data_IF_906169966652
#
_entry.id   IF_906169966652
#
_cell.length_a   1.000
_cell.length_b   1.000
_cell.length_c   1.000
_cell.angle_alpha   90.00
_cell.angle_beta   90.00
_cell.angle_gamma   90.00
#
_symmetry.space_group_name_H-M   'P 1'
#
loop_
_entity.id
_entity.type
_entity.pdbx_description
1 polymer ?
#
# COMPACT_ATOMS: atom_id res chain seq x y z
N UNK A 1 6.13 11.20 -25.30
CA UNK A 1 6.00 12.42 -25.27
C UNK A 1 6.63 13.01 -26.48
N UNK A 2 6.12 13.54 -27.83
CA UNK A 2 6.88 13.41 -29.24
C UNK A 2 7.54 14.53 -29.25
N UNK A 3 7.51 15.61 -28.87
CA UNK A 3 8.31 16.70 -28.80
C UNK A 3 8.86 17.98 -27.79
N UNK A 4 10.06 17.26 -27.88
CA UNK A 4 10.81 18.70 -26.24
C UNK A 4 11.46 19.16 -27.54
N UNK A 5 11.45 20.53 -27.60
CA UNK A 5 12.18 21.77 -28.46
C UNK A 5 13.84 21.46 -28.08
N UNK A 6 14.50 21.63 -28.89
CA UNK A 6 15.64 21.16 -29.02
C UNK A 6 17.16 21.69 -27.87
N UNK A 7 16.62 23.16 -27.67
CA UNK A 7 17.44 23.96 -26.81
C UNK A 7 17.10 23.10 -25.22
N UNK A 8 16.08 22.31 -25.02
CA UNK A 8 15.74 21.97 -23.53
C UNK A 8 16.38 20.17 -23.92
N UNK A 9 16.34 19.85 -24.56
CA UNK A 9 16.70 18.23 -24.89
C UNK A 9 17.43 17.99 -23.78
N UNK A 10 19.07 18.36 -24.51
CA UNK A 10 20.19 18.52 -23.39
C UNK A 10 20.39 18.68 -22.13
N UNK A 11 19.21 20.30 -22.08
CA UNK A 11 19.50 19.90 -20.29
C UNK A 11 18.26 18.63 -20.01
N UNK A 12 17.42 18.70 -20.08
CA UNK A 12 16.46 17.24 -19.54
C UNK A 12 17.53 16.36 -19.83
N UNK A 13 18.59 15.73 -20.32
CA UNK A 13 19.18 14.63 -20.64
C UNK A 13 19.93 14.68 -19.27
N UNK A 14 20.93 15.62 -19.31
CA UNK A 14 21.73 16.29 -18.26
C UNK A 14 21.12 15.82 -17.02
N UNK A 15 19.71 16.51 -16.71
CA UNK A 15 18.83 16.14 -15.69
C UNK A 15 19.30 15.07 -15.03
N UNK A 16 18.42 14.31 -16.22
CA UNK A 16 18.21 12.48 -16.24
C UNK A 16 19.39 12.24 -15.70
N UNK A 17 20.58 12.59 -16.40
CA UNK A 17 21.82 11.25 -15.95
C UNK A 17 22.09 11.92 -14.94
N UNK A 18 22.00 13.33 -13.98
CA UNK A 18 22.40 14.04 -12.93
C UNK A 18 21.28 13.31 -11.47
N UNK A 19 20.51 12.81 -12.18
CA UNK A 19 19.35 11.77 -11.41
C UNK A 19 20.12 10.72 -11.24
N UNK A 20 20.98 10.28 -9.81
CA UNK A 20 21.35 9.21 -9.69
C UNK A 20 20.44 7.93 -9.13
N UNK A 21 19.57 7.82 -9.79
CA UNK A 21 19.03 6.64 -9.99
C UNK A 21 20.03 5.42 -9.29
N UNK A 22 20.24 5.32 -8.28
CA UNK A 22 21.46 4.20 -7.97
C UNK A 22 21.32 2.35 -8.53
N UNK A 23 21.93 2.58 -9.70
CA UNK A 23 21.89 1.77 -10.39
C UNK A 23 22.86 0.35 -9.99
N UNK A 24 22.50 -0.21 -8.89
CA UNK A 24 23.40 -1.36 -8.53
C UNK A 24 22.31 -2.45 -8.33
N UNK A 25 22.25 -3.18 -9.08
CA UNK A 25 21.21 -4.27 -9.00
C UNK A 25 20.83 -5.13 -8.14
N UNK A 26 21.81 -4.88 -7.03
CA UNK A 26 22.05 -5.57 -5.81
C UNK A 26 21.87 -5.16 -4.74
N UNK A 27 21.04 -4.28 -4.81
CA UNK A 27 20.65 -2.94 -3.89
C UNK A 27 18.98 -2.25 -4.53
N UNK A 28 18.64 -3.72 -5.23
CA UNK A 28 17.04 -3.29 -5.74
C UNK A 28 16.26 -3.44 -4.51
N UNK A 29 16.47 -4.51 -3.96
CA UNK A 29 15.57 -5.79 -2.54
C UNK A 29 16.85 -5.25 -1.37
N UNK A 30 15.61 -5.65 -0.20
CA UNK A 30 16.60 -6.36 1.32
C UNK A 30 16.68 -7.42 1.13
N UNK A 31 17.77 -7.55 1.86
CA UNK A 31 18.07 -9.10 2.33
C UNK A 31 17.71 -9.63 3.44
N UNK A 32 16.86 -8.81 4.40
CA UNK A 32 16.96 -8.95 5.93
C UNK A 32 15.64 -8.39 5.98
N UNK A 33 14.92 -8.91 7.47
CA UNK A 33 13.54 -7.91 7.74
C UNK A 33 13.83 -6.86 8.60
N UNK A 34 15.14 -6.89 9.35
CA UNK A 34 16.09 -5.53 10.23
C UNK A 34 15.98 -4.22 8.64
N UNK A 35 16.60 -4.99 7.81
CA UNK A 35 16.90 -3.89 6.94
C UNK A 35 15.55 -3.47 6.52
N UNK A 36 14.70 -4.41 6.32
CA UNK A 36 13.13 -3.93 5.96
C UNK A 36 12.62 -2.82 6.97
N UNK A 37 12.55 -3.38 8.40
CA UNK A 37 12.23 -2.71 9.47
C UNK A 37 12.30 -0.79 9.75
N UNK A 38 13.90 -1.19 9.68
CA UNK A 38 14.44 0.47 9.21
C UNK A 38 14.24 1.19 8.16
N UNK A 39 13.95 0.12 7.05
CA UNK A 39 13.34 0.97 5.20
C UNK A 39 12.40 1.79 5.74
N UNK A 40 11.16 0.66 6.18
CA UNK A 40 10.12 0.84 6.47
C UNK A 40 9.92 2.66 7.43
N UNK A 41 10.16 3.04 8.53
CA UNK A 41 10.48 4.06 9.57
C UNK A 41 10.99 5.32 8.48
N UNK A 42 12.01 4.68 7.43
CA UNK A 42 12.96 5.94 6.82
C UNK A 42 11.91 6.80 5.78
N UNK A 43 12.66 7.42 4.52
CA UNK A 43 11.96 8.27 3.69
C UNK A 43 11.22 7.21 2.49
N UNK A 44 10.26 8.09 1.68
CA UNK A 44 9.67 7.35 0.56
C UNK A 44 10.02 6.52 -0.33
N UNK A 45 11.47 6.70 -0.57
CA UNK A 45 11.56 5.67 -1.90
C UNK A 45 12.34 4.40 -0.68
N UNK A 46 12.49 4.75 0.51
CA UNK A 46 12.90 3.24 1.41
C UNK A 46 11.72 2.75 1.72
N UNK A 47 11.06 3.14 1.95
CA UNK A 47 9.38 2.55 2.62
C UNK A 47 9.24 1.96 0.76
N UNK A 48 8.89 2.64 -0.42
CA UNK A 48 8.87 1.52 -1.60
C UNK A 48 9.56 0.73 -1.82
N UNK A 49 11.08 0.50 -1.53
CA UNK A 49 12.02 -0.51 -1.90
C UNK A 49 11.20 -1.64 -0.56
N UNK A 50 10.97 -1.37 0.67
CA UNK A 50 10.79 -2.33 1.54
C UNK A 50 9.34 -3.09 1.28
N UNK A 51 8.79 -2.29 0.74
CA UNK A 51 7.36 -3.03 -0.50
C UNK A 51 7.71 -4.27 -1.43
N UNK A 52 8.69 -3.54 -2.34
CA UNK A 52 8.94 -4.33 -3.37
C UNK A 52 9.43 -5.42 -2.82
N UNK A 53 9.98 -5.14 -1.80
CA UNK A 53 11.32 -6.53 -1.09
C UNK A 53 10.11 -7.41 -0.41
N UNK A 54 9.36 -7.18 -0.01
CA UNK A 54 8.15 -7.82 0.95
C UNK A 54 7.40 -8.61 0.36
N UNK A 55 6.91 -7.69 -0.69
CA UNK A 55 5.96 -8.32 -1.97
C UNK A 55 6.37 -9.95 -2.87
N UNK A 56 7.46 -10.10 -2.97
CA UNK A 56 8.72 -10.81 -3.24
C UNK A 56 8.89 -12.26 -2.44
N UNK A 57 8.95 -11.97 -1.29
CA UNK A 57 8.97 -12.61 -0.01
C UNK A 57 8.16 -13.49 -0.05
N UNK A 58 8.20 -14.80 0.68
CA UNK A 58 7.63 -15.24 1.35
C UNK A 58 7.13 -14.75 2.40
N UNK A 59 5.64 -14.12 2.47
CA UNK A 59 5.45 -13.68 3.82
C UNK A 59 5.02 -14.22 5.23
N UNK A 60 4.70 -15.75 4.90
CA UNK A 60 4.32 -16.70 6.13
C UNK A 60 5.63 -17.03 6.54
N UNK A 61 6.61 -16.97 5.92
CA UNK A 61 7.83 -17.39 6.89
C UNK A 61 8.80 -16.03 7.61
N UNK A 62 8.13 -14.71 7.70
CA UNK A 62 8.26 -14.22 8.14
C UNK A 62 7.25 -13.29 8.72
N UNK A 63 5.90 -14.12 9.07
CA UNK A 63 4.87 -13.37 9.85
C UNK A 63 5.20 -13.11 11.28
N UNK A 64 6.32 -14.11 11.96
CA UNK A 64 6.09 -12.82 13.34
C UNK A 64 6.84 -11.54 13.27
N UNK A 65 7.60 -11.78 12.54
CA UNK A 65 8.24 -9.85 12.12
C UNK A 65 7.24 -9.17 11.71
N UNK A 66 6.33 -9.04 10.92
CA UNK A 66 5.04 -8.43 10.33
C UNK A 66 4.30 -8.33 11.34
N UNK A 67 4.16 -9.15 12.49
CA UNK A 67 3.23 -8.41 13.61
C UNK A 67 3.48 -7.92 14.11
N UNK A 68 5.17 -7.74 14.42
CA UNK A 68 5.88 -6.28 14.75
C UNK A 68 5.13 -4.91 13.92
N UNK A 69 6.07 -5.34 13.04
CA UNK A 69 5.57 -4.09 11.86
C UNK A 69 4.06 -3.63 12.16
N UNK A 70 3.19 -4.67 12.17
CA UNK A 70 1.41 -4.01 11.80
C UNK A 70 1.16 -3.41 13.12
N UNK A 71 1.66 -3.98 14.34
CA UNK A 71 1.68 -3.56 15.32
C UNK A 71 2.27 -2.22 15.83
N UNK A 72 3.37 -1.58 15.08
CA UNK A 72 4.50 -0.34 15.32
C UNK A 72 3.22 0.89 15.02
N UNK A 73 3.63 2.14 15.31
CA UNK A 73 3.44 3.27 15.54
C UNK A 73 3.68 4.53 14.69
N UNK A 74 5.18 3.78 14.74
CA UNK A 74 5.46 4.93 13.74
C UNK A 74 5.58 4.29 12.39
N UNK A 75 4.74 3.65 11.91
CA UNK A 75 4.96 2.69 10.59
C UNK A 75 3.26 3.40 10.03
N UNK A 76 3.18 3.97 8.74
CA UNK A 76 2.05 4.81 8.11
C UNK A 76 1.18 3.51 7.88
N UNK A 77 -0.51 3.81 8.06
CA UNK A 77 -1.26 3.30 8.09
C UNK A 77 -1.83 2.82 6.38
N UNK A 78 -1.30 3.44 5.53
CA UNK A 78 -1.01 2.82 3.49
C UNK A 78 -0.50 1.63 3.82
N UNK A 79 0.93 1.63 4.47
CA UNK A 79 1.93 0.57 4.72
C UNK A 79 1.49 -0.89 4.86
N UNK A 80 0.71 -0.52 6.10
CA UNK A 80 0.09 -1.91 6.34
C UNK A 80 -0.94 -2.20 5.84
N UNK A 81 -1.52 -1.37 5.09
CA UNK A 81 -2.79 -1.58 4.71
C UNK A 81 -2.31 -2.57 3.25
N UNK A 82 -1.19 -2.12 2.71
CA UNK A 82 -0.62 -2.84 1.35
C UNK A 82 0.05 -4.23 2.13
N UNK A 83 0.76 -4.74 2.88
CA UNK A 83 0.61 -5.77 3.41
C UNK A 83 0.12 -6.29 3.71
N UNK A 84 -1.39 -6.03 4.18
CA UNK A 84 -2.37 -6.30 3.78
C UNK A 84 -3.05 -7.10 2.79
N UNK A 85 -2.53 -5.70 1.82
CA UNK A 85 -3.08 -6.70 0.64
C UNK A 85 -2.39 -7.78 0.14
N UNK A 86 -0.66 -7.61 0.47
CA UNK A 86 0.04 -8.84 -0.11
C UNK A 86 -0.21 -10.10 0.74
N UNK A 87 -0.42 -10.00 1.65
CA UNK A 87 -1.18 -11.46 2.43
C UNK A 87 -2.30 -11.99 1.99
N UNK A 88 -3.15 -10.76 1.44
CA UNK A 88 -4.35 -11.57 1.02
C UNK A 88 -4.07 -12.36 -0.76
N UNK A 89 -3.31 -11.80 -1.60
CA UNK A 89 -2.56 -12.32 -2.65
C UNK A 89 -1.93 -13.86 -2.07
N UNK A 90 -1.17 -13.82 -1.30
CA UNK A 90 -0.70 -15.00 -0.92
C UNK A 90 -1.53 -16.11 -0.52
N UNK A 91 -2.84 -15.87 0.19
CA UNK A 91 -3.80 -16.49 0.46
C UNK A 91 -3.59 -17.60 2.12
N UNK A 92 -2.73 -16.29 2.40
CA UNK A 92 -2.57 -16.85 4.09
C UNK A 92 -3.66 -16.96 4.95
N UNK A 93 -3.82 -18.35 5.67
CA UNK A 93 -4.68 -18.21 6.60
C UNK A 93 -4.12 -17.70 7.96
N UNK A 94 -4.05 -16.42 8.04
CA UNK A 94 -3.93 -16.10 9.62
C UNK A 94 -4.60 -14.55 9.90
N UNK A 95 -4.98 -14.81 11.29
CA UNK A 95 -5.41 -13.72 11.86
C UNK A 95 -4.31 -12.95 12.41
N UNK A 96 -3.96 -11.20 12.30
CA UNK A 96 -2.83 -10.48 12.42
C UNK A 96 -3.37 -9.08 13.44
N UNK A 97 -2.53 -8.83 14.40
CA UNK A 97 -3.59 -7.55 15.24
C UNK A 97 -2.52 -6.59 14.37
N UNK A 98 -3.69 -5.41 13.71
CA UNK A 98 -2.70 -4.39 12.76
C UNK A 98 -2.96 -3.12 13.92
N UNK A 99 -2.36 -2.21 13.78
CA UNK A 99 -2.20 -0.60 14.25
C UNK A 99 -3.04 -0.03 12.75
N UNK A 100 -4.20 1.26 13.19
CA UNK A 100 -4.93 1.35 11.98
C UNK A 100 -5.22 2.49 12.68
N UNK A 101 -5.39 4.43 12.25
CA UNK A 101 -5.58 5.30 12.81
C UNK A 101 -5.16 5.07 14.64
N UNK A 102 -4.51 4.84 14.92
CA UNK A 102 -3.89 4.89 16.33
C UNK A 102 -5.17 3.68 17.12
N UNK A 103 -5.61 2.76 16.58
CA UNK A 103 -6.23 1.90 17.38
C UNK A 103 -6.28 0.37 16.59
N UNK A 104 -6.19 -0.43 17.55
CA UNK A 104 -5.41 -1.60 17.32
C UNK A 104 -6.92 -2.84 17.11
N UNK A 105 -6.99 -3.60 15.99
CA UNK A 105 -7.39 -4.13 14.78
C UNK A 105 -7.04 -5.65 14.89
N UNK A 106 -8.15 -6.45 15.28
CA UNK A 106 -7.33 -7.63 14.62
C UNK A 106 -8.27 -8.35 13.42
N UNK A 107 -7.29 -8.60 12.46
CA UNK A 107 -7.61 -8.76 11.03
C UNK A 107 -7.80 -10.67 10.54
N UNK A 108 -8.70 -10.60 10.33
CA UNK A 108 -8.87 -12.10 9.64
C UNK A 108 -8.60 -12.46 8.43
N UNK A 109 -7.44 -12.48 7.58
CA UNK A 109 -7.14 -12.29 6.50
C UNK A 109 -7.95 -13.15 5.22
N UNK A 110 -7.85 -14.69 5.42
CA UNK A 110 -9.25 -14.79 4.85
C UNK A 110 -10.44 -14.51 4.16
N UNK A 111 -11.01 -13.57 5.49
CA UNK A 111 -12.71 -13.36 5.71
C UNK A 111 -12.43 -12.20 5.15
N UNK A 112 -11.13 -11.48 5.12
CA UNK A 112 -11.36 -9.90 4.23
C UNK A 112 -11.32 -10.05 2.61
N UNK A 113 -12.64 -9.22 2.06
CA UNK A 113 -12.73 -9.24 0.87
C UNK A 113 -11.88 -8.03 0.47
N UNK A 114 -11.54 -7.79 -0.89
CA UNK A 114 -10.86 -6.66 -1.45
C UNK A 114 -11.85 -5.89 -2.16
N UNK A 115 -11.81 -4.32 -1.47
CA UNK A 115 -12.57 -3.51 -1.74
C UNK A 115 -12.63 -3.12 -3.25
N UNK A 116 -11.17 -3.02 -3.62
CA UNK A 116 -11.31 -2.96 -5.66
C UNK A 116 -11.88 -4.12 -5.81
N UNK A 117 -12.03 -5.13 -5.40
CA UNK A 117 -12.96 -5.97 -6.42
C UNK A 117 -14.32 -6.45 -6.05
N UNK A 118 -14.78 -5.48 -5.20
CA UNK A 118 -16.28 -5.88 -4.58
C UNK A 118 -17.22 -5.45 -5.45
N UNK A 119 -18.30 -6.06 -5.73
CA UNK A 119 -19.47 -5.78 -6.50
C UNK A 119 -19.81 -4.34 -6.69
N UNK A 120 -19.57 -3.58 -5.61
CA UNK A 120 -19.93 -2.36 -5.58
C UNK A 120 -19.33 -1.02 -5.85
N UNK A 121 -17.84 -1.77 -5.97
CA UNK A 121 -17.47 -0.96 -6.50
C UNK A 121 -17.37 -0.99 -7.88
N UNK A 122 -17.39 -2.31 -8.35
CA UNK A 122 -17.06 -2.48 -10.05
C UNK A 122 -18.67 -1.67 -10.59
N UNK A 123 -19.53 -1.62 -10.02
CA UNK A 123 -20.93 -1.36 -10.35
C UNK A 123 -20.51 0.22 -10.57
N UNK A 124 -20.12 1.04 -9.60
CA UNK A 124 -19.76 2.76 -9.46
C UNK A 124 -19.00 2.95 -10.47
N UNK A 125 -18.04 2.27 -10.18
CA UNK A 125 -17.15 2.73 -11.77
C UNK A 125 -17.86 2.24 -12.92
N UNK A 126 -18.39 1.31 -13.32
CA UNK A 126 -19.40 0.96 -14.34
C UNK A 126 -19.81 2.57 -14.19
N UNK A 127 -21.01 2.90 -13.63
CA UNK A 127 -21.39 3.81 -13.56
C UNK A 127 -20.96 5.24 -13.71
N UNK A 128 -19.55 5.23 -13.41
CA UNK A 128 -19.16 6.80 -14.04
C UNK A 128 -18.36 6.81 -15.18
N UNK A 129 -17.94 5.38 -16.01
CA UNK A 129 -17.34 5.49 -16.89
C UNK A 129 -18.96 5.71 -17.79
N UNK A 130 -19.87 5.12 -17.88
CA UNK A 130 -21.31 5.22 -18.43
C UNK A 130 -21.86 6.82 -18.73
N UNK A 131 -21.36 7.66 -17.64
CA UNK A 131 -21.71 8.88 -17.50
C UNK A 131 -20.79 9.69 -18.07
N UNK A 132 -19.25 9.37 -17.88
CA UNK A 132 -18.07 10.15 -18.14
C UNK A 132 -16.93 10.17 -19.60
N UNK A 133 -17.42 9.04 -19.84
CA UNK A 133 -16.13 8.35 -20.78
C UNK A 133 -16.11 9.18 -21.59
N UNK A 134 -17.48 9.18 -22.56
CA UNK A 134 -17.70 9.70 -23.53
C UNK A 134 -17.70 11.62 -23.17
N UNK A 135 -18.10 12.32 -22.24
CA UNK A 135 -18.34 13.21 -21.91
C UNK A 135 -17.10 14.37 -21.50
N UNK A 136 -16.30 13.88 -20.66
CA UNK A 136 -15.19 14.38 -20.29
C UNK A 136 -14.09 13.20 -19.18
N UNK A 137 -13.46 12.57 -20.10
CA UNK A 137 -12.69 12.00 -19.85
C UNK A 137 -11.67 12.12 -18.33
N UNK A 138 -11.18 13.31 -18.34
CA UNK A 138 -9.98 14.09 -17.34
C UNK A 138 -11.14 14.17 -16.08
N UNK A 139 -12.30 14.39 -16.15
CA UNK A 139 -13.24 14.47 -14.99
C UNK A 139 -13.25 12.48 -14.61
N UNK A 140 -13.43 11.97 -15.65
CA UNK A 140 -13.89 10.78 -15.24
C UNK A 140 -12.49 10.02 -14.35
N UNK A 141 -11.27 10.10 -14.88
CA UNK A 141 -10.04 9.73 -14.25
C UNK A 141 -9.97 10.09 -12.80
N UNK A 142 -10.18 11.84 -12.38
CA UNK A 142 -10.17 12.19 -11.08
C UNK A 142 -11.23 11.67 -10.11
N UNK A 143 -12.84 11.14 -10.37
CA UNK A 143 -13.96 10.81 -9.78
C UNK A 143 -13.31 8.91 -9.69
N UNK A 144 -12.53 8.45 -10.28
CA UNK A 144 -11.87 6.99 -10.40
C UNK A 144 -11.00 6.99 -8.95
N UNK A 145 -9.95 8.30 -9.09
CA UNK A 145 -8.72 8.04 -8.26
C UNK A 145 -9.46 8.52 -6.70
N UNK A 146 -10.25 9.63 -6.80
CA UNK A 146 -11.23 9.52 -5.72
C UNK A 146 -11.91 8.41 -4.89
N UNK A 147 -12.51 7.89 -5.90
CA UNK A 147 -13.13 6.74 -5.46
C UNK A 147 -12.33 5.72 -4.82
N UNK A 148 -10.94 4.94 -5.21
CA UNK A 148 -9.90 4.58 -5.16
C UNK A 148 -9.65 4.87 -3.64
N UNK A 149 -9.17 6.11 -3.51
CA UNK A 149 -8.82 6.52 -2.35
C UNK A 149 -9.79 6.15 -1.07
N UNK A 150 -11.05 7.10 -1.09
CA UNK A 150 -12.58 6.70 -0.28
C UNK A 150 -12.09 4.84 0.15
N UNK A 151 -12.38 4.15 -0.76
CA UNK A 151 -12.26 2.68 -0.71
C UNK A 151 -11.11 2.54 0.20
N UNK A 152 -10.15 2.62 -0.19
CA UNK A 152 -8.81 2.43 1.01
C UNK A 152 -8.85 2.96 1.91
N UNK A 153 -9.24 4.10 1.97
CA UNK A 153 -9.54 4.98 3.43
C UNK A 153 -10.77 3.94 4.16
N UNK A 154 -11.53 3.98 3.84
CA UNK A 154 -12.59 2.81 4.65
C UNK A 154 -12.09 1.18 5.03
N UNK A 155 -10.96 0.46 4.35
CA UNK A 155 -10.49 -0.60 4.23
C UNK A 155 -9.94 -1.07 5.73
N UNK A 156 -9.99 -1.37 6.00
CA UNK A 156 -10.90 -2.67 6.39
C UNK A 156 -12.08 -2.06 6.75
N UNK A 157 -13.03 -2.88 6.08
CA UNK A 157 -14.56 -2.44 6.25
C UNK A 157 -15.34 -2.56 7.90
N UNK A 158 -14.79 -3.95 8.76
CA UNK A 158 -15.45 -4.65 9.31
C UNK A 158 -13.97 -5.21 10.46
N UNK A 159 -12.92 -4.40 11.04
CA UNK A 159 -11.99 -4.41 12.04
C UNK A 159 -13.30 -5.69 13.23
N UNK A 160 -13.12 -7.01 13.11
CA UNK A 160 -13.60 -7.74 13.66
C UNK A 160 -13.93 -7.66 14.76
N UNK A 161 -12.70 -7.36 16.19
CA UNK A 161 -12.38 -7.04 17.24
C UNK A 161 -11.86 -5.86 17.71
N UNK A 162 -12.29 -4.81 18.24
CA UNK A 162 -11.61 -4.02 19.38
C UNK A 162 -11.12 -4.95 20.29
N UNK A 163 -9.94 -5.00 20.73
CA UNK A 163 -9.43 -5.23 21.85
C UNK A 163 -10.29 -4.44 23.01
N UNK A 164 -11.10 -4.96 23.63
CA UNK A 164 -11.37 -3.84 24.83
C UNK A 164 -9.82 -3.93 25.87
N UNK A 165 -9.35 -3.04 26.09
CA UNK A 165 -8.21 -3.03 27.27
C UNK A 165 -8.94 -3.65 28.31
N UNK A 166 -8.87 -4.94 28.95
CA UNK A 166 -9.06 -5.33 30.02
C UNK A 166 -7.56 -4.68 31.14
N UNK A 167 -7.85 -3.67 31.88
CA UNK A 167 -7.38 -3.88 33.42
C UNK A 167 -7.73 -2.31 33.68
N UNK A 168 -8.63 -1.93 34.62
CA UNK A 168 -9.38 -1.55 35.76
C UNK A 168 -9.06 -2.25 36.82
N UNK A 169 -8.56 -3.05 37.37
CA UNK A 169 -8.35 -3.62 38.68
C UNK A 169 -7.53 -2.37 39.69
N UNK A 170 -8.42 -1.52 40.91
CA UNK A 170 -8.16 -1.54 42.05
C UNK A 170 -9.10 -0.54 42.95
#
# INVERSE_FOLDING_TARGET
MPFIPRPYDQVFRDLRDNLRIDRNPKARYFESMEEVFDALKGNDALKQKALISLERMNLRAVLNDLEDIMRDKLIDDWLKKQLVFYLMEQNIDVSIDVRLNHKMYTLEILKLENPIGSEAYLQTVASLRDMLESVNPSLLMLCIDELDQKVLEAFPKKPQILMRNQSWTL
#
